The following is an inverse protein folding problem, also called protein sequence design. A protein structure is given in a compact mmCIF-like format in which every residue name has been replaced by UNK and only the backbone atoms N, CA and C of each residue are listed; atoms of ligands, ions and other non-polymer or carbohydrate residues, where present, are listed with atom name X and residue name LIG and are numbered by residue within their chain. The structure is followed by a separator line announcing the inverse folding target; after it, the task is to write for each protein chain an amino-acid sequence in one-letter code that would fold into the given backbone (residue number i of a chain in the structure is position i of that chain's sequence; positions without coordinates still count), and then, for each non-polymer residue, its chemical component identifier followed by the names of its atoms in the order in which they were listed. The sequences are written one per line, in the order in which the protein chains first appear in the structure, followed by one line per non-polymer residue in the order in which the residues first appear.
data_IF_503069906672
#
_entry.id   IF_503069906672
#
_cell.length_a   1.000
_cell.length_b   1.000
_cell.length_c   1.000
_cell.angle_alpha   90.00
_cell.angle_beta   90.00
_cell.angle_gamma   90.00
#
_symmetry.space_group_name_H-M   'P 1'
#
loop_
_entity.id
_entity.type
_entity.pdbx_description
1 polymer ?
#
# COMPACT_ATOMS: atom_id res chain seq x y z
N UNK A 1 -2.22 -1.08 -0.12
CA UNK A 1 -2.93 -0.91 0.51
C UNK A 1 -3.30 0.21 1.05
N UNK A 2 -3.12 1.19 1.81
CA UNK A 2 -3.11 2.50 2.36
C UNK A 2 -4.01 3.99 1.44
N UNK A 3 -3.91 3.42 -0.05
CA UNK A 3 -4.43 4.21 -0.70
C UNK A 3 -5.95 3.71 -1.20
N UNK A 4 -5.96 2.29 -1.53
CA UNK A 4 -7.72 1.91 -0.45
C UNK A 4 -8.16 1.87 0.58
N UNK A 5 -7.70 2.28 1.21
CA UNK A 5 -8.03 2.51 2.67
C UNK A 5 -8.47 4.01 2.58
N UNK A 6 -7.34 5.14 2.10
CA UNK A 6 -7.68 5.97 1.94
C UNK A 6 -9.03 6.69 1.33
N UNK A 7 -8.98 6.06 0.12
CA UNK A 7 -9.98 6.27 -0.98
C UNK A 7 -11.77 5.69 -0.15
N UNK A 8 -11.49 4.19 0.76
CA UNK A 8 -12.64 4.25 1.57
C UNK A 8 -13.32 5.15 2.28
N UNK A 9 -12.55 5.67 3.46
CA UNK A 9 -12.49 6.34 3.96
C UNK A 9 -13.65 7.64 3.30
N UNK A 10 -12.46 7.97 1.92
CA UNK A 10 -13.53 9.28 1.74
C UNK A 10 -14.85 9.25 0.95
N UNK A 11 -14.74 8.13 0.03
CA UNK A 11 -16.40 7.64 0.19
C UNK A 11 -17.59 7.66 1.12
N UNK A 12 -16.79 7.10 2.31
CA UNK A 12 -17.55 6.77 3.35
C UNK A 12 -17.69 8.11 4.12
N UNK A 13 -17.17 9.07 4.30
CA UNK A 13 -17.01 10.36 4.73
C UNK A 13 -16.75 11.27 4.57
N UNK A 14 -17.51 11.46 3.69
CA UNK A 14 -16.82 12.54 2.82
C UNK A 14 -16.02 14.04 3.44
N UNK A 15 -16.97 14.25 4.31
CA UNK A 15 -17.01 15.66 5.72
C UNK A 15 -16.05 15.09 6.01
N UNK A 16 -14.94 14.44 6.02
CA UNK A 16 -14.11 14.22 7.09
C UNK A 16 -12.99 14.46 6.14
N UNK A 17 -12.77 13.97 4.87
CA UNK A 17 -11.31 14.50 3.90
C UNK A 17 -11.59 15.68 3.25
N UNK A 18 -10.69 16.13 3.28
CA UNK A 18 -11.05 17.30 2.37
C UNK A 18 -10.08 17.38 0.81
N UNK A 19 -9.64 16.28 0.78
CA UNK A 19 -8.72 15.66 -0.69
C UNK A 19 -8.04 14.96 -0.31
N UNK A 20 -7.75 13.58 -1.34
CA UNK A 20 -7.09 12.36 -0.71
C UNK A 20 -5.94 12.32 -2.50
N UNK A 21 -5.04 11.55 -1.67
CA UNK A 21 -3.91 11.72 -2.57
C UNK A 21 -3.88 10.19 -2.52
N UNK A 22 -3.92 9.36 -3.61
CA UNK A 22 -3.64 7.55 -3.65
C UNK A 22 -2.10 7.35 -4.40
N UNK A 23 -1.77 6.37 -4.20
CA UNK A 23 -0.45 6.18 -4.60
C UNK A 23 -0.49 4.54 -4.90
N UNK A 24 -0.77 4.36 -6.14
CA UNK A 24 -0.35 3.12 -6.92
C UNK A 24 -1.38 2.31 -6.59
N UNK A 25 -2.45 2.51 -6.56
CA UNK A 25 -3.47 1.66 -6.17
C UNK A 25 -4.76 2.32 -6.25
N UNK A 26 -5.93 1.72 -6.86
CA UNK A 26 -7.05 2.66 -6.84
C UNK A 26 -8.31 1.97 -6.14
N UNK A 27 -9.83 2.36 -6.72
CA UNK A 27 -10.73 1.62 -6.05
C UNK A 27 -11.54 -0.07 -6.91
N UNK A 28 -10.19 -0.90 -6.78
CA UNK A 28 -10.55 -1.79 -7.86
C UNK A 28 -10.45 -2.98 -6.73
N UNK A 29 -11.22 -4.04 -7.03
CA UNK A 29 -10.78 -5.85 -6.61
C UNK A 29 -9.31 -5.69 -7.62
N UNK A 30 -8.18 -5.99 -7.06
CA UNK A 30 -7.21 -7.00 -7.59
C UNK A 30 -6.61 -7.80 -6.37
N UNK A 31 -6.35 -8.82 -6.92
CA UNK A 31 -6.14 -9.83 -6.14
C UNK A 31 -4.67 -9.61 -5.93
N UNK A 32 -4.29 -10.01 -4.28
CA UNK A 32 -2.73 -9.90 -4.38
C UNK A 32 -2.03 -10.77 -4.81
N UNK A 33 -0.81 -10.67 -5.33
CA UNK A 33 0.35 -11.45 -6.31
C UNK A 33 0.54 -12.38 -5.33
N UNK A 34 1.33 -13.71 -5.65
CA UNK A 34 1.56 -14.84 -5.05
C UNK A 34 3.09 -14.16 -3.74
N UNK A 35 3.29 -12.89 -4.13
CA UNK A 35 4.17 -12.34 -3.03
C UNK A 35 3.93 -12.35 -2.00
N UNK A 36 2.81 -11.92 -1.66
CA UNK A 36 2.39 -11.65 -0.14
C UNK A 36 2.04 -12.80 0.61
N UNK A 37 1.71 -14.07 0.14
CA UNK A 37 1.76 -15.16 1.14
C UNK A 37 3.26 -15.54 1.35
N UNK A 38 3.88 -15.48 0.34
CA UNK A 38 5.28 -16.02 0.41
C UNK A 38 6.01 -15.23 1.46
N UNK A 39 6.14 -13.87 1.48
CA UNK A 39 6.52 -12.92 2.36
C UNK A 39 5.67 -13.23 3.83
N UNK A 40 4.87 -13.46 3.84
CA UNK A 40 4.50 -13.75 5.53
C UNK A 40 4.82 -15.33 5.89
N UNK A 41 5.03 -16.29 5.07
CA UNK A 41 5.22 -17.42 4.90
C UNK A 41 7.39 -17.62 5.60
N UNK A 42 7.74 -16.45 4.97
CA UNK A 42 9.15 -16.48 5.09
C UNK A 42 8.83 -15.55 6.50
N UNK A 43 8.56 -14.85 6.87
CA UNK A 43 8.51 -14.02 7.51
C UNK A 43 8.29 -14.78 9.24
N UNK A 44 6.91 -15.88 9.14
CA UNK A 44 6.35 -16.75 10.08
C UNK A 44 7.34 -17.73 10.28
N UNK A 45 8.41 -18.09 9.67
CA UNK A 45 9.69 -19.17 9.51
C UNK A 45 10.28 -18.60 10.05
N UNK A 46 11.10 -17.34 10.57
CA UNK A 46 11.91 -16.51 11.22
C UNK A 46 11.40 -16.37 12.36
N UNK A 47 9.75 -16.48 13.02
CA UNK A 47 9.30 -16.18 13.84
C UNK A 47 9.11 -18.29 14.94
N UNK A 48 9.21 -18.89 13.68
CA UNK A 48 8.81 -20.29 14.40
C UNK A 48 10.32 -21.29 14.95
N UNK A 49 11.50 -20.67 14.57
CA UNK A 49 12.52 -20.96 14.74
C UNK A 49 12.90 -21.56 16.06
N UNK A 50 13.03 -22.80 16.08
CA UNK A 50 13.31 -23.69 17.84
C UNK A 50 14.32 -22.28 18.79
N UNK A 51 15.49 -22.35 17.84
CA UNK A 51 16.29 -21.50 18.80
C UNK A 51 15.95 -19.94 17.97
N UNK A 52 15.85 -18.71 18.97
CA UNK A 52 15.37 -17.27 18.81
C UNK A 52 16.27 -16.77 17.98
N UNK A 53 15.63 -15.87 16.77
CA UNK A 53 16.72 -15.10 15.90
C UNK A 53 17.08 -14.27 16.59
N UNK A 54 18.21 -13.65 16.32
CA UNK A 54 18.57 -12.44 17.71
C UNK A 54 19.33 -11.49 16.54
N UNK A 55 19.54 -11.64 15.16
CA UNK A 55 20.22 -10.55 14.51
C UNK A 55 19.38 -10.51 13.32
N UNK A 56 19.63 -9.17 12.60
CA UNK A 56 19.09 -8.80 11.68
C UNK A 56 19.50 -9.94 10.09
N UNK A 57 21.01 -9.74 10.32
CA UNK A 57 21.87 -11.01 9.39
C UNK A 57 21.55 -12.25 9.30
N UNK A 58 21.04 -13.06 10.21
CA UNK A 58 20.40 -14.27 10.24
C UNK A 58 19.23 -14.46 9.67
N UNK A 59 18.20 -12.92 10.39
CA UNK A 59 16.61 -13.41 9.86
C UNK A 59 16.58 -13.11 8.51
N UNK A 60 17.56 -11.80 8.11
CA UNK A 60 17.86 -11.87 5.97
C UNK A 60 18.41 -13.14 5.55
N UNK A 61 19.18 -14.04 6.02
CA UNK A 61 19.71 -14.97 5.61
C UNK A 61 18.55 -16.22 5.27
N UNK A 62 17.59 -16.31 6.34
CA UNK A 62 16.08 -17.06 6.54
C UNK A 62 15.56 -16.43 5.51
N UNK A 63 15.18 -15.25 5.56
CA UNK A 63 14.06 -14.91 4.54
C UNK A 63 14.01 -14.75 2.99
N UNK A 64 15.76 -15.10 2.97
CA UNK A 64 16.37 -15.16 1.36
C UNK A 64 15.75 -16.42 1.10
N UNK A 65 15.54 -17.53 1.56
CA UNK A 65 14.60 -18.67 0.90
C UNK A 65 13.93 -18.82 0.46
N UNK A 66 13.09 -16.70 0.68
CA UNK A 66 11.88 -16.84 0.21
C UNK A 66 11.24 -15.55 -0.59
N UNK A 67 12.56 -14.89 -0.69
CA UNK A 67 12.55 -13.42 -1.29
C UNK A 67 13.89 -13.28 -1.80
N UNK A 68 13.96 -13.20 -3.22
CA UNK A 68 15.75 -13.26 -3.65
C UNK A 68 16.20 -11.48 -3.60
N UNK A 69 15.10 -10.98 -3.49
CA UNK A 69 15.69 -9.43 -4.27
C UNK A 69 15.73 -8.56 -2.23
N UNK A 70 17.05 -8.47 -2.36
CA UNK A 70 17.79 -7.84 -0.73
C UNK A 70 17.17 -6.43 -0.77
N UNK A 71 16.54 -5.48 -1.13
CA UNK A 71 16.02 -4.59 -1.00
C UNK A 71 14.37 -5.07 -0.36
N UNK A 72 13.79 -5.59 -0.70
CA UNK A 72 12.23 -6.52 -0.37
C UNK A 72 12.58 -7.02 1.01
N UNK A 73 13.24 -7.85 1.27
CA UNK A 73 14.04 -8.25 2.52
C UNK A 73 14.00 -7.35 3.87
N UNK A 74 14.90 -6.58 3.27
CA UNK A 74 15.22 -5.45 4.57
C UNK A 74 13.79 -5.00 4.37
N UNK A 75 13.19 -4.00 3.57
CA UNK A 75 11.80 -3.71 3.54
C UNK A 75 11.00 -4.35 4.86
N UNK A 76 10.69 -5.44 4.32
CA UNK A 76 9.64 -6.66 5.50
C UNK A 76 10.65 -6.82 7.12
N UNK A 77 11.80 -6.45 6.85
CA UNK A 77 12.44 -6.72 8.36
C UNK A 77 12.55 -5.43 8.60
N UNK A 78 11.77 -4.29 8.13
CA UNK A 78 11.78 -3.40 9.11
C UNK A 78 10.79 -3.41 10.24
N UNK A 79 10.12 -4.10 10.01
CA UNK A 79 9.30 -4.76 10.87
C UNK A 79 9.59 -5.81 11.93
N UNK A 80 10.69 -6.13 11.81
CA UNK A 80 11.02 -7.05 13.16
C UNK A 80 11.61 -5.86 14.35
N UNK A 81 11.24 -6.20 15.28
CA UNK A 81 11.83 -5.51 16.76
C UNK A 81 11.95 -6.68 17.81
N UNK A 82 12.83 -6.33 18.62
CA UNK A 82 13.29 -6.84 19.95
C UNK A 82 11.41 -6.58 20.42
N UNK A 83 11.29 -7.68 21.67
CA UNK A 83 10.08 -7.09 22.55
C UNK A 83 10.61 -7.27 24.01
N UNK A 84 10.49 -5.89 24.56
CA UNK A 84 11.14 -5.38 26.06
C UNK A 84 11.52 -6.83 27.37
N UNK A 85 12.46 -7.09 27.47
CA UNK A 85 12.48 -8.56 28.55
C UNK A 85 12.44 -9.31 27.61
N UNK A 86 12.76 -9.55 26.23
CA UNK A 86 12.83 -10.56 25.59
C UNK A 86 14.14 -10.69 24.74
N UNK A 87 14.71 -12.38 25.01
CA UNK A 87 16.25 -12.39 23.84
C UNK A 87 15.01 -12.41 22.25
N UNK A 88 14.00 -13.02 22.17
CA UNK A 88 13.66 -12.82 20.47
C UNK A 88 13.37 -11.41 19.59
N UNK A 89 13.65 -11.74 18.53
CA UNK A 89 12.79 -10.54 17.40
C UNK A 89 11.85 -11.13 16.94
N UNK A 90 10.57 -10.30 16.90
CA UNK A 90 9.28 -10.33 16.58
C UNK A 90 8.81 -9.54 15.40
N UNK A 91 7.78 -9.84 14.87
CA UNK A 91 7.24 -8.68 13.69
C UNK A 91 6.42 -8.07 14.38
N UNK A 92 6.24 -6.88 14.54
CA UNK A 92 5.30 -5.57 14.89
C UNK A 92 3.54 -5.64 14.28
N UNK A 93 3.66 -6.69 12.98
CA UNK A 93 2.66 -6.70 12.28
C UNK A 93 1.94 -8.03 12.56
N UNK A 94 0.70 -8.24 12.86
CA UNK A 94 0.44 -9.56 13.05
C UNK A 94 0.19 -10.19 11.89
N UNK A 95 1.08 -11.37 11.93
CA UNK A 95 1.21 -12.04 10.59
C UNK A 95 -0.26 -13.10 10.22
N UNK A 96 -0.52 -14.04 11.33
CA UNK A 96 -1.79 -14.55 11.64
C UNK A 96 -3.21 -13.97 10.90
N UNK A 97 -2.97 -12.66 11.58
CA UNK A 97 -4.38 -12.00 10.51
C UNK A 97 -4.07 -10.95 9.10
N UNK A 98 -2.93 -10.93 8.62
CA UNK A 98 -2.34 -10.45 7.67
C UNK A 98 -2.81 -11.78 6.83
N UNK A 99 -2.44 -13.12 7.29
CA UNK A 99 -2.71 -14.16 6.45
C UNK A 99 -3.89 -15.22 5.97
N UNK A 100 -4.62 -14.79 7.07
CA UNK A 100 -6.18 -14.63 6.71
C UNK A 100 -7.04 -13.72 6.14
N UNK A 101 -6.31 -12.20 5.60
CA UNK A 101 -7.01 -11.70 5.41
C UNK A 101 -6.62 -11.12 3.76
N UNK A 102 -5.58 -12.45 2.99
CA UNK A 102 -4.90 -11.65 1.86
C UNK A 102 -6.00 -11.76 1.27
N UNK A 103 -6.96 -12.02 0.64
CA UNK A 103 -8.23 -12.05 -0.11
C UNK A 103 -8.93 -10.52 -0.46
N UNK A 104 -9.43 -10.72 1.29
CA UNK A 104 -9.96 -9.16 2.07
C UNK A 104 -9.16 -7.85 1.23
N UNK A 105 -7.47 -8.16 1.38
CA UNK A 105 -7.14 -6.67 1.22
C UNK A 105 -6.86 -7.18 -0.37
N UNK A 106 -7.14 -7.87 -0.83
CA UNK A 106 -7.49 -7.72 -2.62
C UNK A 106 -8.36 -6.66 -2.91
N UNK A 107 -9.70 -6.88 -2.30
CA UNK A 107 -10.90 -6.42 -2.33
C UNK A 107 -11.20 -4.56 -2.60
N UNK A 108 -11.68 -4.39 -2.57
CA UNK A 108 -12.59 -2.96 -2.39
C UNK A 108 -14.39 -2.81 -2.25
N UNK A 109 -14.41 -2.43 -1.14
CA UNK A 109 -15.61 -2.13 -0.32
C UNK A 109 -17.21 -1.71 -1.31
N UNK A 110 -17.01 -0.82 -2.03
CA UNK A 110 -17.82 -0.19 -2.79
C UNK A 110 -18.07 -0.64 -4.29
N UNK A 111 -19.42 -0.98 -4.70
CA UNK A 111 -19.34 -1.43 -6.15
C UNK A 111 -20.13 -0.62 -6.70
N UNK A 112 -20.80 0.22 -6.16
CA UNK A 112 -22.26 1.53 -6.91
C UNK A 112 -21.34 3.07 -7.20
N UNK A 113 -20.63 3.23 -8.17
CA UNK A 113 -20.33 4.44 -7.77
C UNK A 113 -21.13 5.52 -8.00
N UNK A 114 -22.63 5.22 -7.95
CA UNK A 114 -24.02 6.11 -8.06
C UNK A 114 -24.58 6.46 -6.46
N UNK A 115 -24.35 5.43 -5.81
CA UNK A 115 -24.74 5.67 -4.29
C UNK A 115 -23.36 6.45 -3.63
N UNK A 116 -22.02 6.17 -3.92
CA UNK A 116 -20.82 6.64 -3.23
C UNK A 116 -20.04 7.24 -3.98
N UNK A 117 -20.23 8.34 -3.91
CA UNK A 117 -19.33 9.33 -4.70
C UNK A 117 -18.56 10.78 -3.94
N UNK A 118 -17.27 11.03 -3.66
CA UNK A 118 -16.52 11.81 -3.85
C UNK A 118 -16.38 12.79 -4.13
N UNK A 119 -16.87 14.14 -3.97
CA UNK A 119 -16.73 15.14 -4.75
C UNK A 119 -15.67 15.93 -4.93
N UNK A 120 -14.72 15.86 -3.79
CA UNK A 120 -13.36 16.76 -3.38
C UNK A 120 -12.18 16.29 -4.27
N UNK A 121 -11.46 16.96 -3.97
CA UNK A 121 -10.49 17.09 -4.94
C UNK A 121 -9.44 15.23 -4.55
N UNK A 122 -9.09 14.58 -5.77
CA UNK A 122 -8.24 13.62 -5.69
C UNK A 122 -7.45 13.18 -6.65
N UNK A 123 -5.68 12.87 -6.34
CA UNK A 123 -5.12 12.93 -7.18
C UNK A 123 -4.59 11.62 -7.04
N UNK A 124 -4.50 10.82 -7.98
CA UNK A 124 -3.91 9.40 -8.50
C UNK A 124 -2.67 9.42 -9.04
N UNK A 125 -1.68 9.00 -8.27
CA UNK A 125 -0.21 8.81 -8.75
C UNK A 125 -0.48 7.45 -9.15
N UNK A 126 0.23 6.75 -10.40
CA UNK A 126 0.44 5.91 -11.17
C UNK A 126 2.06 5.61 -11.62
N UNK A 127 2.13 4.42 -11.02
CA UNK A 127 3.36 4.25 -11.77
C UNK A 127 2.99 2.96 -12.76
N UNK A 128 3.61 3.51 -13.89
CA UNK A 128 3.71 3.26 -15.26
C UNK A 128 4.06 1.60 -15.39
N UNK A 129 5.25 1.14 -14.78
CA UNK A 129 5.63 -0.35 -14.73
C UNK A 129 5.03 -0.62 -13.81
N UNK A 130 4.22 -1.15 -13.49
CA UNK A 130 3.26 -1.35 -12.03
C UNK A 130 2.35 -1.86 -12.61
N UNK A 131 1.56 -2.86 -11.54
CA UNK A 131 0.34 -3.76 -12.15
C UNK A 131 -1.02 -3.01 -11.07
N UNK A 132 -0.17 -2.49 -9.79
CA UNK A 132 -1.75 -2.05 -9.55
C UNK A 132 -2.34 -0.94 -9.91
N UNK A 133 -2.29 -0.49 -10.91
CA UNK A 133 -3.32 0.16 -11.11
C UNK A 133 -3.43 0.04 -13.06
N UNK A 134 -4.26 -0.64 -13.68
CA UNK A 134 -4.22 -1.09 -14.67
C UNK A 134 -5.23 0.15 -15.36
N UNK A 135 -5.22 0.13 -17.10
CA UNK A 135 -5.61 1.10 -17.81
C UNK A 135 -7.34 1.25 -17.83
N UNK A 136 -7.64 0.03 -17.86
CA UNK A 136 -9.58 0.05 -17.72
C UNK A 136 -9.82 0.67 -16.24
N UNK A 137 -8.95 0.84 -15.19
CA UNK A 137 -9.67 1.09 -13.82
C UNK A 137 -9.91 2.80 -13.92
N UNK A 138 -9.47 3.10 -14.96
CA UNK A 138 -9.13 4.90 -14.66
C UNK A 138 -10.85 5.16 -15.19
N UNK A 139 -11.93 4.55 -15.92
CA UNK A 139 -13.18 4.85 -16.03
C UNK A 139 -14.13 4.58 -14.66
N UNK A 140 -13.75 3.63 -14.03
CA UNK A 140 -14.42 3.45 -12.72
C UNK A 140 -14.01 4.32 -11.41
N UNK A 141 -12.80 4.67 -11.61
CA UNK A 141 -12.06 6.10 -11.19
C UNK A 141 -12.76 7.28 -11.20
N UNK A 142 -12.96 7.77 -12.45
CA UNK A 142 -13.99 8.56 -12.45
C UNK A 142 -15.41 8.56 -12.31
N UNK A 143 -15.79 7.52 -11.94
CA UNK A 143 -17.31 7.14 -11.56
C UNK A 143 -16.94 7.55 -10.16
N UNK A 144 -16.58 7.11 -9.56
CA UNK A 144 -16.31 7.37 -7.95
C UNK A 144 -15.94 9.03 -7.57
N UNK A 145 -14.72 9.18 -8.65
CA UNK A 145 -13.90 10.63 -7.96
C UNK A 145 -14.05 11.34 -9.30
N UNK A 146 -15.18 12.02 -9.37
CA UNK A 146 -15.28 13.04 -10.33
C UNK A 146 -14.53 14.22 -11.08
N UNK A 147 -13.47 14.67 -9.04
CA UNK A 147 -12.74 15.35 -9.34
C UNK A 147 -11.08 14.67 -9.28
N UNK A 148 -10.93 13.50 -9.87
CA UNK A 148 -9.55 13.06 -10.10
C UNK A 148 -8.70 13.89 -10.74
N UNK A 149 -7.41 13.99 -10.80
CA UNK A 149 -6.33 14.05 -11.67
C UNK A 149 -5.32 12.67 -11.33
N UNK A 150 -4.75 12.60 -12.28
CA UNK A 150 -4.03 11.12 -12.44
C UNK A 150 -2.73 12.03 -12.94
N UNK A 151 -1.67 11.21 -12.48
CA UNK A 151 -0.40 11.38 -12.68
C UNK A 151 0.33 10.41 -12.98
N UNK A 152 1.12 10.01 -14.07
CA UNK A 152 2.14 9.11 -14.31
C UNK A 152 3.67 9.32 -14.20
N UNK A 153 4.14 8.67 -13.09
CA UNK A 153 5.54 8.25 -12.93
C UNK A 153 6.70 7.04 -14.13
N UNK A 154 7.31 6.97 -14.67
CA UNK A 154 8.09 6.37 -15.04
C UNK A 154 8.80 5.47 -14.06
N UNK A 155 8.16 4.40 -12.98
CA UNK A 155 9.19 3.47 -11.99
C UNK A 155 8.27 2.82 -11.89
N UNK A 156 8.93 1.56 -11.00
CA UNK A 156 8.20 0.46 -10.36
C UNK A 156 7.23 0.79 -9.46
N UNK A 157 6.85 -0.10 -8.62
CA UNK A 157 5.48 0.31 -7.89
C UNK A 157 6.16 1.43 -6.47
N UNK A 158 7.46 1.69 -6.28
CA UNK A 158 7.51 2.17 -5.03
C UNK A 158 7.94 3.72 -5.27
N UNK A 159 6.52 4.59 -5.83
CA UNK A 159 7.22 5.88 -6.20
C UNK A 159 8.20 6.35 -5.31
N UNK A 160 7.37 6.78 -4.25
CA UNK A 160 7.99 7.46 -3.07
C UNK A 160 9.65 7.40 -3.05
N UNK A 161 10.21 6.11 -3.21
CA UNK A 161 11.50 5.80 -3.08
C UNK A 161 12.40 5.71 -4.38
N UNK A 162 11.76 5.63 -5.54
CA UNK A 162 12.65 5.74 -6.78
C UNK A 162 12.35 7.12 -7.14
N UNK A 163 10.99 7.87 -7.17
CA UNK A 163 11.23 9.27 -7.85
C UNK A 163 10.55 9.97 -6.61
N UNK A 164 11.24 10.36 -5.23
CA UNK A 164 11.05 10.88 -4.82
C UNK A 164 10.96 12.42 -5.08
N UNK A 165 11.70 12.89 -5.95
CA UNK A 165 11.69 14.45 -6.03
C UNK A 165 10.67 14.90 -6.94
N UNK A 166 10.21 14.12 -8.01
CA UNK A 166 9.01 14.25 -8.85
C UNK A 166 7.61 14.17 -7.89
N UNK A 167 8.02 13.06 -6.62
CA UNK A 167 6.70 13.11 -6.29
C UNK A 167 6.44 14.44 -5.25
N UNK A 168 7.59 14.92 -4.54
CA UNK A 168 6.92 15.92 -3.49
C UNK A 168 6.80 17.37 -4.72
N UNK A 169 6.93 17.11 -5.80
CA UNK A 169 6.29 18.33 -6.80
C UNK A 169 4.92 18.15 -7.36
N UNK A 170 4.57 16.58 -7.26
CA UNK A 170 3.61 16.22 -8.47
C UNK A 170 2.28 17.09 -6.50
N UNK A 171 2.50 16.70 -5.44
CA UNK A 171 1.37 16.83 -4.21
C UNK A 171 0.97 18.65 -4.42
N UNK A 172 2.06 19.41 -5.29
CA UNK A 172 0.79 20.59 -5.20
C UNK A 172 -0.18 20.49 -6.68
N UNK A 173 -0.49 19.48 -7.24
CA UNK A 173 -1.68 19.17 -8.03
C UNK A 173 -2.59 19.55 -7.24
N UNK A 174 -2.57 18.81 -6.03
CA UNK A 174 -3.69 18.60 -4.78
C UNK A 174 -3.69 20.19 -4.41
N UNK A 175 -3.21 20.61 -3.59
CA UNK A 175 -3.06 21.60 -3.15
C UNK A 175 -3.93 22.88 -4.42
N UNK A 176 -3.29 23.14 -5.62
CA UNK A 176 -3.77 23.70 -6.27
C UNK A 176 -5.48 23.69 -6.88
N UNK A 177 -6.09 22.17 -6.26
CA UNK A 177 -7.22 22.11 -6.26
C UNK A 177 -8.31 21.94 -4.70
N UNK A 178 -7.95 22.49 -3.93
CA UNK A 178 -8.76 23.31 -2.87
C UNK A 178 -8.60 24.68 -2.49
N UNK A 179 -9.67 24.93 -2.74
CA UNK A 179 -9.99 26.53 -2.67
C UNK A 179 -9.67 27.02 -1.56
N UNK A 180 -8.17 28.14 -0.79
CA UNK A 180 -8.31 28.73 0.04
C UNK A 180 -9.36 28.99 1.37
N UNK A 181 -8.79 28.37 2.50
CA UNK A 181 -10.17 28.47 3.18
C UNK A 181 -10.42 30.23 3.52
N UNK A 182 -11.66 30.50 3.24
CA UNK A 182 -12.41 31.73 3.71
C UNK A 182 -12.33 31.97 5.21
#
# INVERSE_FOLDING_TARGET
MGAKTALTLALRSPSLVSSVIAIDNGPIRLPLTDDFPRYIRGMRHIQSQATPVSSLSEADALLSQFEPDPAIRLFLLTNLTRKSGKDRLHFRVPLDILSSSLDALGDFPYTDPRRNRFEKPVLIVRATRSHYLPDHSKELMQKFFPNLKMVDFDCGHWVITEKPHEFRQSRFLVFSMVPPRA
#
